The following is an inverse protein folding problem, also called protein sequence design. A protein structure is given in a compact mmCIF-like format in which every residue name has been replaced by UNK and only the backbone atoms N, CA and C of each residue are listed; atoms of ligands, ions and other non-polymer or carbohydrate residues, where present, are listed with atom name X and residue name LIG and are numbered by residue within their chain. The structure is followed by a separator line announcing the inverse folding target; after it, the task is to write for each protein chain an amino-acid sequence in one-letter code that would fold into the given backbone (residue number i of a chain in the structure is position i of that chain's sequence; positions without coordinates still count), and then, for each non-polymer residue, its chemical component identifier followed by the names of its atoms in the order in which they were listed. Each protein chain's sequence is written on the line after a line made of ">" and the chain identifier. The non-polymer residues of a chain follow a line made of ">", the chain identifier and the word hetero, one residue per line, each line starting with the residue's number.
data_IF_424347803272
#
_entry.id   IF_424347803272
#
_cell.length_a   1.000
_cell.length_b   1.000
_cell.length_c   1.000
_cell.angle_alpha   90.00
_cell.angle_beta   90.00
_cell.angle_gamma   90.00
#
_symmetry.space_group_name_H-M   'P 1'
#
loop_
_entity.id
_entity.type
_entity.pdbx_description
1 polymer ?
#
# COMPACT_ATOMS: atom_id res chain seq x y z
N UNK A 1 -5.34 -28.47 -19.31
CA UNK A 1 -4.18 -27.86 -20.05
C UNK A 1 -3.08 -27.52 -18.83
N UNK A 2 -1.89 -27.79 -19.55
CA UNK A 2 -0.87 -27.20 -18.49
C UNK A 2 0.09 -25.88 -19.23
N UNK A 3 0.61 -25.35 -17.92
CA UNK A 3 1.59 -24.51 -18.58
C UNK A 3 2.36 -24.06 -17.57
N UNK A 4 3.74 -23.47 -17.89
CA UNK A 4 4.13 -22.80 -16.73
C UNK A 4 4.46 -21.15 -17.26
N UNK A 5 4.57 -20.58 -15.62
CA UNK A 5 5.19 -18.69 -16.47
C UNK A 5 6.43 -18.77 -15.36
N UNK A 6 7.51 -18.19 -15.95
CA UNK A 6 8.70 -18.34 -15.35
C UNK A 6 9.05 -16.46 -14.63
N UNK A 7 8.75 -17.04 -13.40
CA UNK A 7 8.71 -16.37 -12.49
C UNK A 7 9.55 -16.22 -10.86
N UNK A 8 10.60 -17.42 -11.63
CA UNK A 8 11.44 -17.80 -10.89
C UNK A 8 12.51 -16.45 -10.11
N UNK A 9 12.63 -15.50 -11.11
CA UNK A 9 13.26 -13.87 -10.38
C UNK A 9 12.06 -13.43 -10.81
N UNK A 10 11.47 -12.60 -9.85
CA UNK A 10 10.55 -11.72 -9.63
C UNK A 10 10.93 -10.57 -10.01
N UNK A 11 12.25 -10.13 -10.41
CA UNK A 11 12.40 -8.99 -11.22
C UNK A 11 12.70 -9.37 -12.37
N UNK A 12 12.53 -10.42 -13.16
CA UNK A 12 12.61 -10.57 -14.39
C UNK A 12 11.47 -11.70 -14.79
N UNK A 13 10.31 -11.45 -14.52
CA UNK A 13 9.31 -12.51 -15.02
C UNK A 13 9.31 -12.12 -16.30
N UNK A 14 8.31 -13.61 -17.09
CA UNK A 14 7.34 -12.73 -18.30
C UNK A 14 5.82 -13.33 -17.82
N UNK A 15 4.77 -12.51 -18.69
CA UNK A 15 3.73 -12.85 -18.30
C UNK A 15 3.19 -13.63 -19.67
N UNK A 16 3.94 -14.41 -20.09
CA UNK A 16 3.37 -15.08 -21.38
C UNK A 16 3.38 -16.65 -20.61
N UNK A 17 2.56 -17.21 -20.51
CA UNK A 17 2.90 -18.79 -19.92
C UNK A 17 3.53 -19.53 -21.08
N UNK A 18 4.61 -20.75 -21.08
CA UNK A 18 4.70 -21.69 -21.92
C UNK A 18 4.44 -22.98 -21.94
N UNK A 19 4.19 -23.81 -22.83
CA UNK A 19 4.65 -23.41 -24.05
C UNK A 19 3.51 -23.08 -25.08
N UNK A 20 3.10 -22.04 -25.93
CA UNK A 20 2.37 -21.64 -26.65
C UNK A 20 1.01 -22.76 -26.96
N UNK A 21 1.55 -23.45 -27.27
CA UNK A 21 0.79 -25.06 -26.89
C UNK A 21 0.75 -25.59 -26.09
N UNK A 22 -0.06 -25.76 -25.01
CA UNK A 22 -0.44 -26.49 -23.83
C UNK A 22 -0.92 -28.01 -24.24
N UNK A 23 0.14 -28.84 -23.53
CA UNK A 23 -0.31 -30.02 -23.63
C UNK A 23 -1.25 -30.24 -22.38
N UNK A 24 -2.25 -31.97 -22.55
CA UNK A 24 -2.87 -31.97 -21.71
C UNK A 24 -2.08 -32.91 -20.64
N UNK A 25 -2.71 -32.45 -19.87
CA UNK A 25 -1.74 -33.64 -18.10
C UNK A 25 -3.40 -34.30 -17.40
N UNK A 26 -3.62 -34.98 -17.05
CA UNK A 26 -4.79 -35.92 -16.67
C UNK A 26 -4.86 -35.75 -15.15
N UNK A 27 -4.86 -35.26 -13.89
CA UNK A 27 -4.66 -35.24 -12.73
C UNK A 27 -6.13 -36.25 -12.13
N UNK A 28 -5.87 -36.71 -11.32
CA UNK A 28 -6.87 -37.62 -10.52
C UNK A 28 -7.33 -36.33 -9.27
N UNK A 29 -8.49 -36.93 -9.82
CA UNK A 29 -8.98 -36.00 -8.01
C UNK A 29 -9.24 -36.58 -6.98
N UNK A 30 -8.87 -37.95 -6.79
CA UNK A 30 -8.97 -38.36 -5.29
C UNK A 30 -6.91 -38.34 -4.56
N UNK A 31 -6.27 -37.61 -5.18
CA UNK A 31 -4.93 -37.07 -4.75
C UNK A 31 -4.41 -35.98 -4.59
N UNK A 32 -3.85 -35.70 -3.71
CA UNK A 32 -3.71 -34.12 -3.27
C UNK A 32 -2.55 -34.04 -4.03
N UNK A 33 -3.04 -32.70 -4.60
CA UNK A 33 -1.87 -32.11 -5.74
C UNK A 33 -0.40 -32.11 -5.78
N UNK A 34 0.32 -32.02 -4.58
CA UNK A 34 1.79 -32.37 -3.77
C UNK A 34 2.73 -33.43 -4.68
N UNK A 35 1.26 -34.96 -4.61
CA UNK A 35 2.13 -35.43 -4.88
C UNK A 35 1.68 -35.97 -6.82
N UNK A 36 1.14 -34.95 -7.00
CA UNK A 36 1.14 -34.84 -8.72
C UNK A 36 1.90 -33.89 -9.91
N UNK A 37 2.43 -32.65 -8.86
CA UNK A 37 2.78 -31.59 -9.47
C UNK A 37 4.31 -31.99 -9.81
N UNK A 38 4.92 -33.13 -9.47
CA UNK A 38 6.27 -33.11 -9.97
C UNK A 38 6.11 -34.22 -11.66
N UNK A 39 4.67 -35.18 -11.66
CA UNK A 39 4.15 -34.99 -13.03
C UNK A 39 3.90 -33.99 -14.11
N UNK A 40 3.68 -32.54 -14.00
CA UNK A 40 2.93 -31.44 -14.30
C UNK A 40 4.36 -30.78 -15.08
N UNK A 41 5.57 -30.77 -13.63
CA UNK A 41 6.51 -30.26 -13.60
C UNK A 41 7.46 -31.02 -15.36
N UNK A 42 7.72 -32.13 -15.12
CA UNK A 42 8.66 -32.99 -15.98
C UNK A 42 7.94 -33.00 -17.72
N UNK A 43 6.34 -33.02 -17.50
CA UNK A 43 6.17 -32.75 -18.76
C UNK A 43 6.34 -31.77 -19.13
N UNK A 44 6.52 -30.32 -18.44
CA UNK A 44 6.44 -28.98 -19.30
C UNK A 44 7.78 -28.79 -18.99
N UNK A 45 9.03 -29.72 -19.03
CA UNK A 45 10.21 -28.86 -18.58
C UNK A 45 10.60 -27.76 -17.75
N UNK A 46 9.71 -27.25 -16.81
CA UNK A 46 9.67 -25.92 -16.35
C UNK A 46 10.68 -25.84 -15.70
N UNK A 47 11.50 -24.59 -15.67
CA UNK A 47 13.36 -24.35 -15.26
C UNK A 47 12.93 -23.99 -13.33
N UNK A 48 12.03 -23.84 -13.22
CA UNK A 48 11.97 -24.07 -11.83
C UNK A 48 12.24 -24.67 -10.75
N UNK A 49 12.71 -25.12 -9.42
CA UNK A 49 12.77 -26.38 -8.55
C UNK A 49 11.63 -26.74 -8.23
N UNK A 50 11.65 -28.10 -8.46
CA UNK A 50 10.42 -28.73 -8.17
C UNK A 50 9.39 -28.77 -6.64
N UNK A 51 10.22 -28.12 -5.43
CA UNK A 51 10.02 -28.02 -4.20
C UNK A 51 9.16 -26.64 -4.62
N UNK A 52 9.75 -25.83 -4.99
CA UNK A 52 9.49 -24.44 -4.91
C UNK A 52 7.84 -24.65 -6.49
N UNK A 53 7.42 -25.19 -6.58
CA UNK A 53 6.31 -24.76 -7.54
C UNK A 53 5.15 -25.20 -6.88
N UNK A 54 4.09 -24.23 -7.28
CA UNK A 54 2.54 -24.05 -6.92
C UNK A 54 2.12 -23.87 -8.53
N UNK A 55 0.60 -24.16 -7.96
CA UNK A 55 -0.47 -24.26 -9.20
C UNK A 55 -1.32 -23.22 -8.94
N UNK A 56 -1.46 -22.11 -10.27
CA UNK A 56 -2.74 -20.96 -10.25
C UNK A 56 -3.60 -21.78 -11.69
N UNK A 57 -5.11 -21.62 -11.70
CA UNK A 57 -5.75 -21.40 -12.45
C UNK A 57 -5.49 -20.61 -13.42
N UNK A 58 -5.58 -20.34 -14.77
CA UNK A 58 -5.66 -19.29 -15.79
C UNK A 58 -6.75 -18.35 -16.22
N UNK A 59 -7.81 -18.51 -15.23
CA UNK A 59 -8.96 -18.17 -15.62
C UNK A 59 -8.99 -16.72 -14.22
N UNK A 60 -9.32 -17.42 -13.17
CA UNK A 60 -9.42 -16.44 -11.99
C UNK A 60 -8.71 -16.50 -11.18
N UNK A 61 -7.01 -16.84 -11.52
CA UNK A 61 -5.66 -16.49 -11.00
C UNK A 61 -5.85 -16.75 -9.54
N UNK A 62 -6.81 -17.85 -8.79
CA UNK A 62 -6.30 -18.51 -7.73
C UNK A 62 -5.89 -19.55 -8.19
N UNK A 63 -4.78 -19.61 -6.58
CA UNK A 63 -3.95 -20.74 -5.97
C UNK A 63 -4.14 -22.18 -5.79
N UNK A 64 -4.69 -23.20 -6.47
CA UNK A 64 -4.67 -24.46 -5.84
C UNK A 64 -3.46 -24.62 -4.44
N UNK A 65 -4.50 -25.41 -3.24
CA UNK A 65 -3.92 -25.92 -2.33
C UNK A 65 -3.41 -27.30 -2.78
N UNK A 66 -2.07 -27.33 -2.26
CA UNK A 66 -1.22 -28.58 -3.14
C UNK A 66 -1.35 -29.58 -2.03
N UNK A 67 -1.72 -29.44 -0.82
CA UNK A 67 -2.08 -30.65 0.17
C UNK A 67 -3.71 -31.01 -0.04
N UNK A 68 -4.28 -30.19 -0.80
CA UNK A 68 -5.84 -30.98 -1.13
C UNK A 68 -6.00 -31.23 -2.45
N UNK A 69 -6.78 -32.38 -2.15
CA UNK A 69 -6.91 -33.35 -3.47
C UNK A 69 -7.54 -32.12 -4.46
N UNK A 70 -8.26 -32.15 -6.03
CA UNK A 70 -9.22 -31.40 -6.75
C UNK A 70 -10.68 -31.35 -6.40
N UNK A 71 -11.15 -32.81 -5.64
CA UNK A 71 -12.44 -33.25 -5.35
C UNK A 71 -12.86 -32.17 -4.06
N UNK A 72 -11.76 -31.83 -2.94
CA UNK A 72 -11.95 -30.94 -1.66
C UNK A 72 -12.19 -29.14 -2.37
N UNK A 73 -11.51 -29.01 -3.33
CA UNK A 73 -11.46 -27.60 -3.87
C UNK A 73 -12.30 -27.33 -4.77
N UNK A 74 -13.20 -28.05 -4.98
CA UNK A 74 -14.07 -28.03 -6.66
C UNK A 74 -14.43 -26.77 -6.71
N UNK A 75 -14.69 -26.16 -5.90
CA UNK A 75 -15.68 -24.88 -5.82
C UNK A 75 -14.30 -23.62 -6.79
N UNK A 76 -13.24 -23.64 -6.41
CA UNK A 76 -12.47 -23.00 -7.13
C UNK A 76 -12.29 -23.22 -8.92
N UNK A 77 -13.14 -24.67 -9.11
CA UNK A 77 -12.82 -24.74 -10.48
C UNK A 77 -13.89 -24.94 -11.26
N UNK A 78 -14.83 -23.86 -10.15
CA UNK A 78 -15.89 -23.93 -11.13
C UNK A 78 -15.60 -22.86 -12.24
N UNK A 79 -16.50 -22.99 -13.59
CA UNK A 79 -16.04 -22.28 -14.84
C UNK A 79 -14.77 -22.97 -15.80
N UNK A 80 -14.35 -24.07 -14.68
CA UNK A 80 -13.19 -24.81 -15.47
C UNK A 80 -14.14 -26.11 -16.32
N UNK A 81 -14.83 -26.36 -16.06
CA UNK A 81 -15.88 -27.03 -16.66
C UNK A 81 -16.87 -27.15 -17.85
N UNK A 82 -17.38 -26.03 -17.31
CA UNK A 82 -18.09 -25.49 -18.26
C UNK A 82 -18.06 -25.04 -19.89
N UNK A 83 -18.35 -25.78 -20.69
CA UNK A 83 -18.46 -25.47 -22.00
C UNK A 83 -18.29 -26.99 -23.04
N UNK A 84 -19.10 -28.00 -23.00
CA UNK A 84 -19.10 -28.70 -24.40
C UNK A 84 -19.56 -27.97 -25.17
N UNK A 85 -19.38 -27.04 -25.85
CA UNK A 85 -19.84 -26.57 -26.91
C UNK A 85 -18.83 -25.85 -27.76
N UNK A 86 -18.00 -24.88 -26.69
CA UNK A 86 -17.17 -23.86 -28.03
C UNK A 86 -16.30 -23.21 -26.31
N UNK A 87 -16.08 -23.90 -25.15
CA UNK A 87 -15.18 -22.93 -24.21
C UNK A 87 -14.18 -22.27 -24.38
N UNK A 88 -13.32 -20.89 -23.50
CA UNK A 88 -12.16 -21.08 -23.38
C UNK A 88 -11.46 -22.54 -22.70
N UNK A 89 -10.12 -22.48 -23.60
CA UNK A 89 -9.58 -23.45 -23.16
C UNK A 89 -8.67 -22.80 -21.78
N UNK A 90 -9.27 -23.18 -20.62
CA UNK A 90 -8.41 -23.07 -19.22
C UNK A 90 -7.30 -24.15 -19.05
N UNK A 91 -6.61 -23.35 -18.73
CA UNK A 91 -5.31 -24.15 -18.61
C UNK A 91 -4.72 -23.79 -16.85
N UNK A 92 -4.15 -24.83 -16.39
CA UNK A 92 -3.63 -24.57 -15.11
C UNK A 92 -2.02 -23.89 -15.31
N UNK A 93 -1.30 -23.31 -14.45
CA UNK A 93 -0.18 -23.05 -14.19
C UNK A 93 0.21 -23.29 -13.33
N UNK A 94 1.71 -23.55 -13.80
CA UNK A 94 3.09 -24.25 -12.91
C UNK A 94 3.84 -22.91 -12.91
N UNK A 95 3.82 -22.38 -11.59
CA UNK A 95 4.61 -21.36 -11.55
C UNK A 95 5.06 -21.20 -9.71
N UNK A 96 5.80 -20.24 -9.73
CA UNK A 96 6.61 -20.24 -8.32
C UNK A 96 5.63 -19.61 -7.41
N UNK A 97 5.70 -20.59 -5.68
CA UNK A 97 5.21 -20.19 -3.68
C UNK A 97 5.22 -18.99 -4.28
N UNK A 98 3.87 -18.33 -3.59
CA UNK A 98 4.38 -17.01 -3.53
C UNK A 98 5.25 -16.45 -2.66
N UNK A 99 5.10 -17.10 -1.16
CA UNK A 99 6.53 -17.01 -0.33
C UNK A 99 7.81 -17.26 -0.91
N UNK A 100 8.25 -18.04 -1.96
CA UNK A 100 9.35 -18.33 -2.13
C UNK A 100 9.70 -16.90 -3.09
N UNK A 101 8.68 -16.14 -3.91
CA UNK A 101 8.69 -15.08 -4.74
C UNK A 101 8.68 -13.70 -3.59
N UNK A 102 8.29 -14.11 -2.52
CA UNK A 102 8.28 -12.80 -1.86
C UNK A 102 9.78 -12.71 -1.30
N UNK A 103 9.86 -13.75 -0.65
CA UNK A 103 11.27 -14.40 -0.15
C UNK A 103 12.57 -13.49 -1.02
N UNK A 104 12.59 -14.15 -2.78
CA UNK A 104 13.53 -13.32 -3.29
C UNK A 104 13.44 -11.77 -3.50
N UNK A 105 11.88 -11.23 -3.70
CA UNK A 105 11.93 -10.04 -3.18
C UNK A 105 12.77 -9.52 -2.15
N UNK A 106 12.46 -9.72 -0.84
CA UNK A 106 13.10 -9.60 0.46
C UNK A 106 14.38 -9.22 0.53
N UNK A 107 15.04 -10.13 -0.28
CA UNK A 107 16.57 -10.86 -0.40
C UNK A 107 17.19 -9.71 -1.11
N UNK A 108 16.70 -9.82 -2.55
CA UNK A 108 17.14 -8.82 -2.97
C UNK A 108 16.98 -7.45 -2.92
N UNK A 109 16.37 -7.14 -2.39
CA UNK A 109 15.97 -5.90 -1.60
C UNK A 109 17.15 -5.33 -0.37
N UNK A 110 17.47 -6.54 -0.15
CA UNK A 110 18.51 -6.30 1.05
C UNK A 110 19.91 -6.34 0.44
N UNK A 111 20.59 -6.86 -0.46
CA UNK A 111 21.58 -7.67 -0.78
C UNK A 111 21.67 -6.87 -2.00
N UNK A 112 21.42 -5.91 -2.61
CA UNK A 112 21.44 -5.27 -4.18
C UNK A 112 21.63 -3.89 -3.19
N UNK A 113 22.33 -3.41 -4.20
CA UNK A 113 23.20 -1.70 -4.01
C UNK A 113 22.94 -1.13 -4.96
N UNK A 114 23.04 0.47 -5.11
CA UNK A 114 23.28 1.43 -6.19
C UNK A 114 22.36 1.11 -7.58
N UNK A 115 22.93 1.04 -9.06
CA UNK A 115 21.88 0.26 -9.75
C UNK A 115 20.94 -0.78 -9.76
N UNK A 116 21.56 -1.51 -9.50
CA UNK A 116 20.82 -3.04 -8.98
C UNK A 116 19.59 -2.63 -8.08
N UNK A 117 19.81 -2.12 -6.78
CA UNK A 117 18.79 -1.79 -6.09
C UNK A 117 17.70 -0.65 -6.63
N UNK A 118 18.22 0.26 -7.06
CA UNK A 118 17.35 1.38 -8.08
C UNK A 118 16.25 0.42 -8.62
N UNK A 119 16.37 -0.66 -9.76
CA UNK A 119 15.93 -1.52 -10.22
C UNK A 119 14.81 -2.43 -9.74
N UNK A 120 15.35 -2.73 -8.56
CA UNK A 120 14.36 -3.86 -8.13
C UNK A 120 13.67 -2.93 -7.36
N UNK A 121 13.93 -1.56 -6.47
CA UNK A 121 12.47 -0.78 -6.34
C UNK A 121 11.22 -0.22 -7.06
N UNK A 122 12.27 0.55 -8.12
CA UNK A 122 11.46 0.94 -9.32
C UNK A 122 10.45 -0.23 -9.78
N UNK A 123 10.66 -1.50 -10.01
CA UNK A 123 9.83 -2.84 -10.85
C UNK A 123 8.86 -3.34 -8.98
N UNK A 124 9.28 -3.19 -8.18
CA UNK A 124 8.53 -3.64 -6.96
C UNK A 124 6.88 -2.95 -6.97
N UNK A 125 6.43 -1.97 -7.72
CA UNK A 125 5.04 -1.31 -7.50
C UNK A 125 4.73 -2.51 -8.68
N UNK A 126 5.54 -2.59 -9.75
CA UNK A 126 4.79 -3.69 -11.01
C UNK A 126 4.55 -4.76 -10.92
N UNK A 127 5.49 -5.03 -9.64
CA UNK A 127 5.60 -6.90 -9.44
C UNK A 127 4.20 -7.38 -8.11
N UNK A 128 3.38 -5.89 -7.30
CA UNK A 128 2.51 -6.03 -6.59
C UNK A 128 1.31 -5.61 -7.65
N UNK A 129 1.35 -4.93 -8.77
CA UNK A 129 0.22 -4.29 -9.65
C UNK A 129 -0.19 -6.03 -10.18
N UNK A 130 1.01 -6.64 -11.07
CA UNK A 130 0.54 -8.12 -12.04
C UNK A 130 0.43 -9.27 -10.96
N UNK A 131 0.59 -9.35 -9.28
CA UNK A 131 -0.04 -10.26 -8.69
C UNK A 131 -0.42 -9.46 -7.05
N UNK A 132 -1.42 -9.55 -7.62
CA UNK A 132 -2.26 -9.08 -6.13
C UNK A 132 -2.00 -10.23 -4.83
N UNK A 133 -2.00 -11.45 -4.96
CA UNK A 133 -1.74 -12.40 -4.03
C UNK A 133 -0.28 -12.20 -3.41
N UNK A 134 0.90 -11.21 -4.27
CA UNK A 134 1.95 -11.18 -3.07
C UNK A 134 1.93 -10.45 -2.00
N UNK A 135 0.61 -9.64 -2.13
CA UNK A 135 0.56 -8.43 -1.10
C UNK A 135 0.75 -9.05 0.41
N UNK A 136 -0.20 -9.85 0.33
CA UNK A 136 -0.22 -10.64 1.68
C UNK A 136 0.74 -11.14 2.52
N UNK A 137 1.43 -12.12 1.46
CA UNK A 137 2.46 -12.45 1.85
C UNK A 137 3.86 -11.75 1.97
N UNK A 138 4.22 -10.94 1.53
CA UNK A 138 4.87 -9.83 1.92
C UNK A 138 4.65 -8.71 2.92
N UNK A 139 3.54 -8.55 3.49
CA UNK A 139 3.05 -8.32 4.74
C UNK A 139 3.83 -9.19 5.80
N UNK A 140 3.09 -10.53 5.43
CA UNK A 140 3.57 -11.75 6.95
C UNK A 140 5.14 -11.70 6.17
N UNK A 141 5.75 -11.86 5.36
CA UNK A 141 6.98 -11.94 5.74
C UNK A 141 7.79 -10.61 6.46
N UNK A 142 7.55 -9.75 6.38
CA UNK A 142 7.80 -8.42 7.07
C UNK A 142 8.67 -7.67 6.24
N UNK A 143 7.94 -7.73 4.70
CA UNK A 143 8.67 -7.25 3.45
C UNK A 143 8.34 -5.49 4.14
N UNK A 144 6.99 -4.84 4.66
CA UNK A 144 7.34 -3.35 5.46
C UNK A 144 8.41 -3.02 5.70
N UNK A 145 8.75 -4.11 7.14
CA UNK A 145 10.11 -3.53 7.43
C UNK A 145 11.27 -3.10 6.80
N UNK A 146 11.40 -4.52 5.79
CA UNK A 146 12.11 -4.42 4.62
C UNK A 146 12.38 -2.84 3.90
N UNK A 147 11.45 -2.77 3.27
CA UNK A 147 10.95 -0.98 2.90
C UNK A 147 11.34 0.21 3.39
N UNK A 148 11.11 -0.29 5.30
CA UNK A 148 11.48 1.26 5.58
C UNK A 148 12.63 1.40 5.96
N UNK A 149 13.52 -0.02 6.25
CA UNK A 149 15.22 -0.28 6.65
C UNK A 149 15.65 0.46 5.13
N UNK A 150 15.25 0.05 4.14
CA UNK A 150 15.49 0.33 2.98
C UNK A 150 15.77 2.14 3.00
N UNK A 151 14.16 2.11 3.27
CA UNK A 151 14.04 3.74 2.81
C UNK A 151 14.50 4.88 3.54
N UNK A 152 15.05 4.58 4.76
CA UNK A 152 15.57 5.13 6.07
C UNK A 152 16.93 6.06 5.34
N UNK A 153 17.76 4.94 4.84
CA UNK A 153 19.17 5.45 4.75
C UNK A 153 19.23 6.22 2.93
N UNK A 154 17.98 6.13 2.36
CA UNK A 154 17.94 5.91 1.36
C UNK A 154 18.00 7.29 0.62
N UNK A 155 18.52 7.91 -0.96
CA UNK A 155 18.26 9.16 -1.23
C UNK A 155 16.60 9.42 -1.74
N UNK A 156 16.00 10.65 -2.48
CA UNK A 156 14.50 10.33 -2.84
C UNK A 156 14.15 9.93 -4.21
N UNK A 157 14.99 9.48 -4.74
CA UNK A 157 14.36 8.91 -5.70
C UNK A 157 14.39 7.25 -5.01
N UNK A 158 14.97 6.56 -4.45
CA UNK A 158 14.76 5.98 -3.62
C UNK A 158 13.58 5.68 -3.07
N UNK A 159 13.32 6.38 -1.90
CA UNK A 159 12.14 6.62 -1.24
C UNK A 159 10.78 6.90 -2.19
N UNK A 160 10.79 7.90 -3.32
CA UNK A 160 9.72 7.94 -4.01
C UNK A 160 9.76 6.69 -4.60
N UNK A 161 10.52 5.59 -5.02
CA UNK A 161 9.91 4.10 -5.50
C UNK A 161 9.71 3.40 -4.67
N UNK A 162 10.00 3.59 -3.22
CA UNK A 162 9.29 2.76 -1.99
C UNK A 162 8.03 3.08 -1.53
N UNK A 163 7.74 4.45 -1.85
CA UNK A 163 5.90 5.06 -1.64
C UNK A 163 5.67 4.91 -2.71
N UNK A 164 6.07 4.35 -4.44
CA UNK A 164 4.97 4.43 -5.42
C UNK A 164 4.61 2.73 -5.12
N UNK A 165 5.37 1.75 -4.33
CA UNK A 165 5.17 0.11 -3.85
C UNK A 165 4.42 0.32 -2.78
N UNK A 166 4.51 0.82 -1.84
CA UNK A 166 3.84 1.43 -0.86
C UNK A 166 2.01 1.99 -1.31
N UNK A 167 2.03 2.56 -1.59
CA UNK A 167 0.71 3.03 -2.71
C UNK A 167 0.29 1.85 -3.13
N UNK A 168 0.64 1.39 -4.27
CA UNK A 168 0.33 -0.07 -4.48
C UNK A 168 -0.26 -0.81 -3.54
N UNK A 169 0.33 -1.26 -2.28
CA UNK A 169 0.08 -1.92 -1.47
C UNK A 169 -0.93 -1.64 -0.51
N UNK A 170 -1.75 -0.39 -0.81
CA UNK A 170 -2.23 0.26 0.07
C UNK A 170 -3.57 -0.16 -0.39
N UNK A 171 -3.46 -0.28 -1.54
CA UNK A 171 -4.95 -0.46 -2.50
C UNK A 171 -5.70 -1.81 -2.53
N UNK A 172 -4.57 -2.79 -1.44
CA UNK A 172 -5.53 -3.74 -1.40
C UNK A 172 -5.50 -4.02 0.15
N UNK A 173 -6.71 -4.68 0.73
CA UNK A 173 -7.27 -4.80 2.12
C UNK A 173 -6.61 -5.22 2.84
N UNK A 174 -5.81 -6.49 2.26
CA UNK A 174 -4.15 -7.08 3.44
C UNK A 174 -3.18 -5.83 3.38
N UNK A 175 -2.85 -5.81 2.60
CA UNK A 175 -1.89 -4.38 1.98
C UNK A 175 -1.93 -3.70 3.46
N UNK A 176 -3.50 -2.67 2.90
CA UNK A 176 -3.76 -1.54 4.32
C UNK A 176 -4.12 -2.04 5.75
N UNK A 177 -4.14 -3.33 6.25
CA UNK A 177 -4.37 -3.95 7.49
C UNK A 177 -3.24 -4.66 7.89
N UNK A 178 -1.82 -4.19 7.01
CA UNK A 178 -0.38 -4.83 6.79
C UNK A 178 0.05 -3.36 7.62
N UNK A 179 -0.34 -2.28 6.97
CA UNK A 179 0.17 -0.76 7.41
C UNK A 179 -0.29 -0.52 8.41
N UNK A 180 -1.47 -1.05 8.93
CA UNK A 180 -2.25 -0.47 10.11
C UNK A 180 -1.89 -1.10 11.41
N UNK A 181 -1.12 -2.42 11.37
CA UNK A 181 -0.41 -3.40 12.15
C UNK A 181 1.11 -2.94 11.82
N UNK A 182 1.83 -2.16 11.09
CA UNK A 182 3.07 -1.55 11.25
C UNK A 182 3.23 -0.33 11.44
N UNK A 183 3.32 0.28 12.91
CA UNK A 183 3.46 1.30 13.31
C UNK A 183 4.57 2.48 12.34
N UNK A 184 5.65 1.52 12.68
CA UNK A 184 7.12 1.91 11.62
C UNK A 184 6.60 2.14 10.51
N UNK A 185 6.06 1.60 9.63
CA UNK A 185 5.66 2.46 8.00
C UNK A 185 5.12 3.74 8.24
N UNK A 186 4.21 3.72 9.04
CA UNK A 186 3.04 5.30 9.43
C UNK A 186 4.19 6.53 9.76
N UNK A 187 4.91 6.20 10.77
CA UNK A 187 5.89 7.18 11.58
C UNK A 187 6.92 7.62 10.43
N UNK A 188 7.31 6.43 9.45
CA UNK A 188 8.74 6.86 8.12
C UNK A 188 7.58 7.49 7.49
N UNK A 189 6.46 7.42 6.98
CA UNK A 189 5.81 8.21 5.89
C UNK A 189 5.25 9.82 6.54
N UNK A 190 5.23 10.01 7.87
CA UNK A 190 5.14 11.13 8.45
C UNK A 190 6.17 12.00 8.37
N UNK A 191 7.37 11.24 8.91
CA UNK A 191 8.61 11.48 9.45
C UNK A 191 8.94 12.34 7.79
N UNK A 192 8.72 11.52 6.49
CA UNK A 192 8.79 11.86 5.26
C UNK A 192 8.19 13.07 4.59
N UNK A 193 7.26 13.67 5.39
CA UNK A 193 6.30 14.79 5.27
C UNK A 193 7.29 16.13 5.32
N UNK A 194 8.34 16.16 6.11
CA UNK A 194 9.44 17.15 6.92
C UNK A 194 10.77 17.02 5.74
N UNK A 195 10.73 16.17 4.72
CA UNK A 195 11.50 16.23 3.97
C UNK A 195 11.46 17.31 3.01
N UNK A 196 13.04 17.48 2.66
CA UNK A 196 13.22 19.33 2.15
C UNK A 196 12.86 18.97 0.34
N UNK A 197 12.80 17.32 -0.09
CA UNK A 197 12.33 17.03 -1.54
C UNK A 197 10.57 17.29 -1.44
N UNK A 198 10.02 18.39 -2.68
CA UNK A 198 8.82 18.05 -2.85
C UNK A 198 8.18 16.98 -3.17
N UNK A 199 8.52 16.30 -4.24
CA UNK A 199 8.04 14.94 -4.62
C UNK A 199 7.87 13.93 -3.47
N UNK A 200 9.02 13.89 -2.30
CA UNK A 200 8.59 12.71 -1.70
C UNK A 200 7.64 13.25 -0.53
N UNK A 201 7.25 14.63 -0.34
CA UNK A 201 6.84 15.60 0.84
C UNK A 201 5.15 15.02 0.15
N UNK A 202 4.94 15.67 -1.23
CA UNK A 202 3.41 15.32 -1.93
C UNK A 202 3.50 13.64 -1.86
N UNK A 203 4.21 13.15 -2.21
CA UNK A 203 3.28 11.43 -2.11
C UNK A 203 2.96 10.94 -0.88
N UNK A 204 3.89 11.35 0.46
CA UNK A 204 3.69 11.04 1.40
C UNK A 204 2.76 11.64 2.07
N UNK A 205 2.06 12.51 2.27
CA UNK A 205 0.80 13.62 2.30
C UNK A 205 -0.40 12.43 1.51
N UNK A 206 -0.04 12.04 0.12
CA UNK A 206 -1.34 11.51 -0.51
C UNK A 206 -1.04 10.02 0.08
N UNK A 207 -0.50 9.53 0.44
CA UNK A 207 -0.76 8.11 1.37
C UNK A 207 -0.95 8.37 2.80
N UNK A 208 -0.79 8.95 3.35
CA UNK A 208 -0.88 9.25 4.65
C UNK A 208 -2.94 9.95 5.00
N UNK A 209 -3.16 10.42 3.85
CA UNK A 209 -4.55 10.53 3.28
C UNK A 209 -5.38 9.08 3.22
N UNK A 210 -4.91 8.56 2.25
CA UNK A 210 -5.26 7.32 1.58
C UNK A 210 -5.50 6.36 2.62
N UNK A 211 -4.35 6.22 3.62
CA UNK A 211 -4.35 5.77 4.98
C UNK A 211 -5.42 6.29 5.73
N UNK A 212 -5.73 7.16 6.64
CA UNK A 212 -6.52 7.89 7.08
C UNK A 212 -8.11 7.97 6.73
N UNK A 213 -8.25 7.93 5.24
CA UNK A 213 -10.09 7.67 4.74
C UNK A 213 -10.01 6.27 4.69
N UNK A 214 -9.05 5.23 5.04
CA UNK A 214 -9.82 4.41 4.59
C UNK A 214 -10.56 3.92 5.82
N UNK A 215 -10.53 3.93 6.97
CA UNK A 215 -11.00 3.86 8.24
C UNK A 215 -11.05 4.66 9.56
N UNK A 216 -11.69 5.01 10.00
CA UNK A 216 -12.09 6.09 10.96
C UNK A 216 -11.07 5.98 12.17
N UNK A 217 -10.94 4.51 12.67
CA UNK A 217 -9.92 4.29 13.41
C UNK A 217 -8.41 4.59 13.29
N UNK A 218 -7.96 5.30 12.07
CA UNK A 218 -6.63 5.50 11.29
C UNK A 218 -6.61 6.17 11.51
N UNK A 219 -6.95 7.37 12.27
CA UNK A 219 -7.07 8.95 12.61
C UNK A 219 -5.97 8.71 13.87
N UNK A 220 -6.49 8.01 14.62
CA UNK A 220 -5.83 7.44 15.93
C UNK A 220 -4.52 6.77 15.70
N UNK A 221 -4.47 6.09 14.67
CA UNK A 221 -3.30 5.64 14.81
C UNK A 221 -1.87 6.37 14.05
N UNK A 222 -2.26 7.36 13.19
CA UNK A 222 -1.78 8.62 12.69
C UNK A 222 -1.31 9.22 13.51
N UNK A 223 -2.16 9.80 14.56
CA UNK A 223 -1.65 10.69 16.18
C UNK A 223 -0.73 9.76 16.47
N UNK A 224 -1.10 8.89 16.78
CA UNK A 224 0.02 8.09 17.74
C UNK A 224 1.97 7.53 17.06
N UNK A 225 1.85 7.58 15.77
CA UNK A 225 2.82 7.88 14.82
C UNK A 225 3.40 8.56 14.84
N UNK A 226 2.36 10.22 14.26
CA UNK A 226 2.70 11.36 14.87
C UNK A 226 3.58 11.88 16.64
N UNK A 227 2.92 11.39 17.35
CA UNK A 227 3.30 11.41 18.73
C UNK A 227 4.81 10.78 18.55
N UNK A 228 5.10 9.43 18.15
CA UNK A 228 6.63 9.12 18.31
C UNK A 228 7.84 9.46 17.68
N UNK A 229 7.12 10.21 16.30
CA UNK A 229 8.38 11.07 15.39
C UNK A 229 8.80 11.99 16.38
N UNK A 230 7.71 12.74 16.57
CA UNK A 230 7.83 14.35 17.03
C UNK A 230 8.42 14.07 18.92
N UNK A 231 7.86 13.37 19.33
CA UNK A 231 8.54 12.51 20.70
C UNK A 231 10.27 12.30 21.00
N UNK A 232 10.59 11.60 19.45
CA UNK A 232 12.03 11.45 19.31
C UNK A 232 12.63 12.49 19.00
N UNK A 233 12.18 13.35 17.76
CA UNK A 233 12.95 14.58 17.66
C UNK A 233 12.89 16.01 18.66
N UNK A 234 11.92 15.51 19.67
CA UNK A 234 12.25 16.94 21.04
C UNK A 234 11.45 18.13 20.18
N UNK A 235 10.24 17.70 19.19
CA UNK A 235 9.48 19.00 18.74
C UNK A 235 7.82 18.66 18.96
N UNK A 236 7.19 19.92 18.36
CA UNK A 236 5.73 20.04 19.02
C UNK A 236 5.13 18.88 17.96
N UNK A 237 3.95 18.36 18.63
CA UNK A 237 2.96 17.40 17.87
C UNK A 237 2.71 17.97 16.26
N UNK A 238 2.64 17.20 15.34
CA UNK A 238 2.26 17.93 13.77
C UNK A 238 3.53 19.04 13.35
N UNK A 239 4.36 19.35 13.89
CA UNK A 239 5.07 20.27 13.29
C UNK A 239 5.87 20.21 11.75
N UNK A 240 5.73 19.02 11.23
CA UNK A 240 6.53 19.27 9.64
C UNK A 240 5.36 19.50 9.09
N UNK A 241 3.87 19.26 9.45
CA UNK A 241 2.04 19.97 8.53
C UNK A 241 2.37 21.41 9.01
N UNK A 242 2.82 21.61 10.54
CA UNK A 242 2.87 22.98 10.60
C UNK A 242 4.05 23.62 9.68
N UNK A 243 5.02 23.47 9.44
CA UNK A 243 6.09 24.10 8.42
C UNK A 243 5.65 24.13 7.29
N UNK A 244 4.74 23.01 6.88
CA UNK A 244 4.28 23.42 5.45
C UNK A 244 3.05 24.59 5.20
N UNK A 245 2.37 24.49 6.17
CA UNK A 245 0.98 25.59 6.73
C UNK A 245 1.65 27.00 6.36
N UNK A 246 2.96 27.26 7.03
CA UNK A 246 3.55 27.81 7.36
C UNK A 246 4.51 28.80 6.45
N UNK A 247 4.40 27.97 5.20
CA UNK A 247 5.08 28.24 3.47
C UNK A 247 6.77 28.32 3.46
N UNK A 248 7.55 27.65 5.13
CA UNK A 248 8.61 28.29 5.08
C UNK A 248 9.88 27.76 3.93
N UNK A 249 9.16 26.96 2.82
CA UNK A 249 10.22 26.73 1.65
C UNK A 249 9.47 27.44 0.56
N UNK A 250 8.45 28.28 0.83
CA UNK A 250 7.79 29.07 -0.75
C UNK A 250 6.17 28.50 -0.51
N UNK A 251 5.61 29.54 -1.74
CA UNK A 251 4.16 28.92 -1.52
C UNK A 251 3.78 28.09 -2.18
N UNK A 252 3.49 26.47 -2.21
CA UNK A 252 3.04 25.42 -2.91
C UNK A 252 1.32 25.13 -2.30
N UNK A 253 0.27 25.28 -3.02
CA UNK A 253 -0.88 25.49 -3.09
C UNK A 253 -1.63 24.02 -2.98
N UNK A 254 -0.74 23.31 -3.61
CA UNK A 254 -0.98 21.68 -3.70
C UNK A 254 -0.86 20.90 -2.34
N UNK A 255 0.14 21.31 -1.69
CA UNK A 255 1.16 21.38 -0.45
C UNK A 255 0.27 21.88 0.92
N UNK A 256 -0.20 22.66 0.24
CA UNK A 256 -1.37 23.17 1.43
C UNK A 256 -2.61 22.54 1.64
N UNK A 257 -3.08 22.52 0.70
CA UNK A 257 -4.71 21.78 0.76
C UNK A 257 -4.51 20.18 1.03
N UNK A 258 -3.37 19.88 0.69
CA UNK A 258 -3.15 18.31 1.23
C UNK A 258 -2.71 18.41 2.76
N UNK A 259 -1.76 19.38 3.60
CA UNK A 259 -1.79 19.31 4.66
C UNK A 259 -2.85 19.31 5.56
N UNK A 260 -3.61 20.22 4.58
CA UNK A 260 -4.78 20.96 5.77
C UNK A 260 -5.87 20.03 5.51
N UNK A 261 -6.35 19.18 4.56
CA UNK A 261 -7.10 17.63 4.33
C UNK A 261 -7.00 16.89 5.33
N UNK A 262 -5.43 16.51 5.55
CA UNK A 262 -5.13 15.85 6.83
C UNK A 262 -5.09 16.09 7.88
N UNK A 263 -5.29 16.93 8.13
CA UNK A 263 -5.85 17.54 9.48
C UNK A 263 -7.24 17.56 9.68
N UNK A 264 -8.05 17.68 8.80
CA UNK A 264 -9.14 18.14 8.75
C UNK A 264 -9.84 16.50 8.99
N UNK A 265 -9.74 15.47 7.93
CA UNK A 265 -10.06 14.01 7.77
C UNK A 265 -9.76 13.34 9.42
N UNK A 266 -7.85 13.73 9.80
CA UNK A 266 -7.65 13.16 10.85
C UNK A 266 -8.76 13.64 12.99
N UNK A 267 -9.00 14.78 12.39
CA UNK A 267 -9.85 15.30 13.37
C UNK A 267 -11.39 15.09 13.31
N UNK A 268 -12.00 14.97 12.42
CA UNK A 268 -12.91 14.34 11.57
C UNK A 268 -13.03 12.88 12.49
N UNK A 269 -11.97 11.90 12.85
CA UNK A 269 -12.38 10.45 12.56
C UNK A 269 -11.73 10.04 13.79
N UNK A 270 -12.00 11.38 14.70
CA UNK A 270 -11.89 11.09 16.53
C UNK A 270 -13.10 10.53 16.83
N UNK A 271 -12.90 9.80 18.21
CA UNK A 271 -14.09 9.15 18.29
C UNK A 271 -15.06 10.04 19.80
N UNK A 272 -14.40 11.06 20.25
CA UNK A 272 -14.75 11.64 21.48
C UNK A 272 -14.36 12.93 21.36
N UNK A 273 -14.88 14.02 21.95
CA UNK A 273 -14.94 15.84 21.73
C UNK A 273 -13.32 16.01 22.98
N UNK A 274 -13.03 15.42 23.93
CA UNK A 274 -11.67 15.33 24.76
C UNK A 274 -10.61 15.26 23.71
N UNK A 275 -10.59 14.08 23.40
CA UNK A 275 -9.76 13.71 21.88
C UNK A 275 -9.34 14.91 21.20
N UNK A 276 -10.61 15.43 20.40
CA UNK A 276 -10.87 16.27 19.38
C UNK A 276 -10.19 17.41 19.88
N UNK A 277 -10.80 18.20 21.16
CA UNK A 277 -10.07 19.25 21.97
C UNK A 277 -8.32 19.04 22.43
N UNK A 278 -7.82 18.73 22.65
CA UNK A 278 -6.30 17.90 23.30
C UNK A 278 -5.96 18.26 21.55
N UNK A 279 -6.01 17.55 20.37
CA UNK A 279 -5.39 17.98 18.93
C UNK A 279 -5.80 19.32 18.74
N UNK A 280 -7.06 20.14 18.76
CA UNK A 280 -7.20 21.35 17.97
C UNK A 280 -6.04 21.85 18.88
N UNK A 281 -5.89 22.02 20.17
CA UNK A 281 -5.32 22.85 21.41
C UNK A 281 -3.77 22.44 21.00
N UNK A 282 -3.45 21.53 20.63
CA UNK A 282 -2.07 21.40 20.35
C UNK A 282 -1.80 21.87 18.66
N UNK A 283 -2.74 22.00 17.96
CA UNK A 283 -2.57 22.62 16.80
C UNK A 283 -2.21 24.51 17.09
N UNK A 284 -3.17 24.78 17.91
CA UNK A 284 -3.39 26.38 17.88
C UNK A 284 -2.20 26.78 18.98
N UNK A 285 -1.66 25.73 19.99
CA UNK A 285 -0.19 26.18 20.27
C UNK A 285 0.98 26.49 19.55
N UNK A 286 0.30 25.67 18.04
CA UNK A 286 1.73 26.20 16.78
C UNK A 286 1.12 27.63 15.84
N UNK A 287 0.13 27.86 16.70
CA UNK A 287 -0.31 29.24 15.18
C UNK A 287 -1.38 28.68 14.55
N UNK A 288 -1.88 28.00 14.15
CA UNK A 288 -3.19 27.11 13.35
C UNK A 288 -3.88 28.46 12.94
N UNK A 289 -4.61 28.95 13.87
CA UNK A 289 -5.87 30.12 14.04
C UNK A 289 -4.99 31.20 12.92
N UNK A 290 -3.54 31.79 13.42
CA UNK A 290 -2.96 32.75 12.90
C UNK A 290 -2.26 32.66 10.99
N UNK A 291 -2.02 31.17 11.50
CA UNK A 291 -1.83 30.91 9.88
C UNK A 291 -3.30 30.47 9.17
N UNK A 292 -4.41 30.14 9.61
CA UNK A 292 -5.85 30.06 8.50
C UNK A 292 -6.26 31.59 8.26
N UNK A 293 -5.92 32.81 9.41
CA UNK A 293 -6.32 34.18 9.16
C UNK A 293 -5.60 34.89 8.04
N UNK A 294 -3.73 34.49 7.62
CA UNK A 294 -3.58 34.78 6.91
C UNK A 294 -3.60 34.45 5.75
N UNK A 295 -3.99 33.00 5.45
CA UNK A 295 -4.10 32.80 4.26
C UNK A 295 -6.18 33.04 4.02
N UNK A 296 -6.55 33.43 4.42
CA UNK A 296 -7.99 33.37 4.31
C UNK A 296 -8.22 35.24 4.06
N UNK A 297 -7.16 35.83 4.51
CA UNK A 297 -7.09 37.53 4.18
C UNK A 297 -6.25 37.77 2.87
N UNK A 298 -5.78 36.63 2.85
CA UNK A 298 -5.13 37.16 1.29
C UNK A 298 -5.11 37.13 0.08
N UNK A 299 -5.56 37.76 -1.10
CA UNK A 299 -5.99 37.95 -1.96
C UNK A 299 -5.39 37.01 -2.92
N UNK A 300 -5.83 36.03 -4.03
CA UNK A 300 -5.13 34.99 -4.49
C UNK A 300 -5.13 33.97 -3.56
N UNK A 301 -5.45 33.34 -2.75
CA UNK A 301 -5.27 32.20 -2.34
C UNK A 301 -6.17 31.37 -2.90
N UNK A 302 -5.48 30.16 -3.10
CA UNK A 302 -6.17 28.76 -3.38
C UNK A 302 -7.69 28.26 -3.12
N UNK A 303 -8.54 28.26 -3.85
CA UNK A 303 -9.85 28.06 -3.35
C UNK A 303 -10.53 26.94 -2.73
N UNK A 304 -9.28 26.21 -3.14
CA UNK A 304 -9.58 24.25 -2.68
C UNK A 304 -8.45 24.79 -0.91
N UNK A 305 -7.96 25.23 -0.72
CA UNK A 305 -7.09 25.41 0.80
C UNK A 305 -8.18 26.81 1.27
N UNK A 306 -8.98 27.94 0.61
CA UNK A 306 -10.09 28.11 1.99
C UNK A 306 -11.26 27.61 2.26
N UNK A 307 -11.23 26.62 1.14
CA UNK A 307 -12.51 25.37 1.58
C UNK A 307 -12.05 24.99 2.63
N UNK A 308 -10.71 24.63 2.55
CA UNK A 308 -10.30 23.38 3.74
C UNK A 308 -10.14 23.97 5.37
N UNK A 309 -9.35 25.14 4.82
CA UNK A 309 -9.83 26.31 6.53
C UNK A 309 -11.14 26.37 6.50
N UNK A 310 -11.95 26.67 5.92
CA UNK A 310 -13.35 27.25 6.40
C UNK A 310 -14.22 26.19 7.02
N UNK A 311 -13.75 24.28 5.93
CA UNK A 311 -14.22 23.37 7.03
C UNK A 311 -13.86 23.42 8.41
N UNK A 312 -12.35 23.78 8.58
CA UNK A 312 -11.52 23.38 10.09
C UNK A 312 -12.48 24.44 10.65
N UNK A 313 -12.90 25.11 10.64
CA UNK A 313 -13.47 26.41 11.51
C UNK A 313 -14.96 26.26 11.52
N UNK A 314 -15.56 25.61 10.68
CA UNK A 314 -16.80 24.92 11.02
C UNK A 314 -17.26 24.22 11.49
N UNK A 315 -16.09 22.84 11.48
CA UNK A 315 -16.36 22.07 12.62
C UNK A 315 -15.63 22.28 14.08
N UNK A 316 -14.77 23.16 13.88
CA UNK A 316 -14.73 23.70 15.22
C UNK A 316 -16.00 24.11 16.32
N UNK A 317 -16.38 25.50 15.39
CA UNK A 317 -17.82 25.89 16.31
C UNK A 317 -19.14 24.95 16.13
N UNK A 318 -18.78 23.89 15.25
CA UNK A 318 -20.17 23.19 15.27
C UNK A 318 -19.54 22.22 16.98
N UNK A 319 -18.50 21.83 17.68
CA UNK A 319 -18.10 21.01 18.40
C UNK A 319 -18.09 22.21 19.49
N UNK A 320 -17.99 23.27 19.42
CA UNK A 320 -18.13 24.50 20.24
C UNK A 320 -19.73 24.93 20.80
N UNK A 321 -20.70 24.15 20.06
CA UNK A 321 -22.21 24.25 20.21
C UNK A 321 -22.59 25.56 19.87
N UNK A 322 -22.32 26.35 18.96
CA UNK A 322 -23.02 26.61 18.20
C UNK A 322 -23.66 26.43 16.58
N UNK A 323 -25.01 26.70 17.46
CA UNK A 323 -25.98 25.57 16.67
C UNK A 323 -26.53 26.15 15.41
N UNK A 324 -25.92 27.35 14.60
CA UNK A 324 -26.24 27.38 13.28
C UNK A 324 -25.71 27.14 11.96
N UNK A 325 -25.12 25.84 12.32
CA UNK A 325 -24.26 25.57 10.91
C UNK A 325 -24.46 23.72 10.87
N UNK A 326 -25.28 23.29 9.80
CA UNK A 326 -25.09 21.90 9.57
C UNK A 326 -23.50 21.22 8.85
N UNK A 327 -23.41 19.96 9.38
CA UNK A 327 -21.71 19.63 9.21
C UNK A 327 -21.67 19.63 7.70
N UNK A 328 -20.38 20.01 6.48
CA UNK A 328 -20.32 19.79 5.26
C UNK A 328 -20.10 18.26 5.57
N UNK A 329 -20.92 17.58 3.97
CA UNK A 329 -20.79 16.41 3.69
C UNK A 329 -19.71 15.38 3.82
N UNK A 330 -19.83 14.08 4.51
CA UNK A 330 -18.06 13.40 4.31
C UNK A 330 -17.16 13.36 3.64
#
# INVERSE_FOLDING_TARGET
>A
RVQFLDDTDPFNSTNFPEPTRPPLFTFREDLPLINQIAGVHRLLKAPHKPDDCALQLSHSGSYLDLESTLAEQRDELEGFQEDRGRGKKHSIILRTQLSVRVHACIEKLYNSTGRELRRALFSLKQIFQDDKDLVHEFVVAEGLTCLIKVGAEADQNYQNYILRALGQIMLYVDGMNGLMSHSETVQWLYSLVGSKFRLVVKTSLKLLLVFVEYTESNAALLIQAVNAVETKRGTKLWWNIMEILEEKDGVDSELLVFAMTLINKTLAGLPDQDSYYDMVDCLEDQGLEATALRHLGRKGTDLDLVEQFNIYEMTLRHEDGDDETQPPPS
#
